data_IF_779463849083
#
_entry.id   IF_779463849083
#
_cell.length_a   1.000
_cell.length_b   1.000
_cell.length_c   1.000
_cell.angle_alpha   90.00
_cell.angle_beta   90.00
_cell.angle_gamma   90.00
#
_symmetry.space_group_name_H-M   'P 1'
#
loop_
_entity.id
_entity.type
_entity.pdbx_description
1 polymer ?
#
# COMPACT_ATOMS: atom_id res chain seq x y z
N UNK A 1 -3.23 3.12 11.19
CA UNK A 1 -2.97 4.86 11.25
C UNK A 1 -2.94 5.59 9.86
N UNK A 2 -3.52 6.49 9.73
CA UNK A 2 -3.39 7.52 8.24
C UNK A 2 -2.55 8.56 8.24
N UNK A 3 -1.86 8.07 7.04
CA UNK A 3 -0.57 8.99 6.44
C UNK A 3 -1.49 10.34 5.37
N UNK A 4 -1.99 11.60 5.89
CA UNK A 4 -2.46 12.56 5.04
C UNK A 4 -1.12 13.95 5.62
N UNK A 5 -1.70 15.24 5.18
CA UNK A 5 -0.87 16.71 5.44
C UNK A 5 -2.02 17.00 5.97
N UNK A 6 -3.40 16.49 5.98
CA UNK A 6 -4.10 17.34 6.28
C UNK A 6 -4.96 16.91 8.02
N UNK A 7 -4.56 16.48 9.00
CA UNK A 7 -4.93 16.02 10.01
C UNK A 7 -6.42 16.33 10.15
N UNK A 8 -6.75 17.70 10.29
CA UNK A 8 -8.00 17.81 10.77
C UNK A 8 -8.85 17.35 9.85
N UNK A 9 -8.65 17.24 8.64
CA UNK A 9 -9.72 15.90 8.09
C UNK A 9 -10.23 14.97 8.42
N UNK A 10 -9.16 14.53 9.07
CA UNK A 10 -9.19 12.85 9.77
C UNK A 10 -9.34 12.84 11.29
N UNK A 11 -10.12 13.98 11.84
CA UNK A 11 -9.71 14.01 13.31
C UNK A 11 -11.06 13.02 14.01
N UNK A 12 -12.22 13.21 13.11
CA UNK A 12 -13.14 12.47 13.48
C UNK A 12 -13.32 10.89 13.78
N UNK A 13 -12.28 10.58 12.90
CA UNK A 13 -12.01 8.75 12.57
C UNK A 13 -11.74 8.19 13.86
N UNK A 14 -10.53 9.14 14.83
CA UNK A 14 -10.35 8.09 16.19
C UNK A 14 -9.08 7.58 16.05
N UNK A 15 -7.92 7.29 14.49
CA UNK A 15 -7.38 6.70 14.33
C UNK A 15 -5.90 7.97 14.80
N UNK A 16 -4.59 7.35 14.53
CA UNK A 16 -3.74 8.12 14.24
C UNK A 16 -3.32 8.72 13.17
N UNK A 17 -3.22 9.93 12.64
CA UNK A 17 -2.30 10.63 11.38
C UNK A 17 -0.91 11.02 11.48
N UNK A 18 -0.58 11.05 10.40
CA UNK A 18 0.69 11.36 10.41
C UNK A 18 0.77 12.21 9.50
N UNK A 19 1.26 13.15 9.03
CA UNK A 19 1.82 13.53 7.90
C UNK A 19 3.04 12.74 7.14
N UNK A 20 3.21 13.56 5.60
CA UNK A 20 3.99 13.03 4.70
C UNK A 20 5.48 13.57 5.50
N UNK A 21 6.35 12.51 5.50
CA UNK A 21 8.29 13.11 6.33
C UNK A 21 8.71 13.63 5.52
N UNK A 22 8.51 13.17 3.52
CA UNK A 22 9.07 13.80 2.80
C UNK A 22 7.55 14.03 2.11
N UNK A 23 7.47 15.27 1.46
CA UNK A 23 6.36 16.14 0.76
C UNK A 23 6.39 16.17 -0.29
N UNK A 24 5.41 15.91 -1.32
CA UNK A 24 5.00 16.11 -2.78
C UNK A 24 5.28 14.61 -3.35
N UNK A 25 5.97 13.24 -2.42
CA UNK A 25 6.72 12.61 -3.12
C UNK A 25 5.03 11.37 -3.27
N UNK A 26 4.21 11.89 -3.20
CA UNK A 26 2.60 11.07 -3.51
C UNK A 26 3.16 9.31 -2.88
N UNK A 27 2.57 7.95 -3.66
CA UNK A 27 2.46 7.22 -2.89
C UNK A 27 4.02 6.70 -2.43
N UNK A 28 4.93 6.84 -2.76
CA UNK A 28 6.43 6.38 -1.96
C UNK A 28 6.63 7.18 -0.99
N UNK A 29 6.17 8.37 -0.98
CA UNK A 29 6.35 9.22 0.09
C UNK A 29 5.36 9.12 1.62
N UNK A 30 4.19 8.48 1.03
CA UNK A 30 3.16 7.77 1.72
C UNK A 30 3.76 6.39 2.73
N UNK A 31 4.30 5.53 1.64
CA UNK A 31 4.79 4.43 1.94
C UNK A 31 5.96 4.74 3.00
N UNK A 32 6.59 4.72 2.92
CA UNK A 32 8.16 5.79 3.57
C UNK A 32 7.93 6.09 4.87
N UNK A 33 6.41 6.92 5.24
CA UNK A 33 5.66 8.02 6.37
C UNK A 33 5.54 6.87 6.98
N UNK A 34 4.42 5.83 6.19
CA UNK A 34 3.79 4.37 7.15
C UNK A 34 4.43 4.00 7.85
N UNK A 35 5.97 3.09 6.80
CA UNK A 35 6.77 2.50 7.43
C UNK A 35 7.60 2.97 8.89
N UNK A 36 7.93 4.69 8.82
CA UNK A 36 8.47 5.25 9.87
C UNK A 36 7.68 4.76 11.20
N UNK A 37 6.24 4.95 10.76
CA UNK A 37 5.10 4.38 11.92
C UNK A 37 5.04 3.11 12.22
N UNK A 38 5.40 1.99 11.42
CA UNK A 38 4.55 0.54 11.77
C UNK A 38 5.36 0.08 12.69
N UNK A 39 5.20 -0.68 13.54
CA UNK A 39 5.34 -1.91 14.74
C UNK A 39 6.65 -2.72 13.63
N UNK A 40 6.92 -3.23 14.47
CA UNK A 40 8.38 -4.22 14.33
C UNK A 40 7.53 -5.35 13.57
N UNK A 41 7.74 -5.94 11.99
CA UNK A 41 7.72 -6.11 11.50
C UNK A 41 6.84 -5.70 9.75
N UNK A 42 6.66 -4.03 9.95
CA UNK A 42 6.17 -3.51 8.71
C UNK A 42 4.24 -3.15 8.94
N UNK A 43 4.05 -3.07 7.87
CA UNK A 43 3.02 -2.90 7.73
C UNK A 43 1.79 -2.93 5.89
N UNK A 44 0.40 -2.85 6.20
CA UNK A 44 -0.42 -3.28 5.04
C UNK A 44 -0.89 -1.68 4.99
N UNK A 45 -0.04 -1.40 3.75
CA UNK A 45 -0.53 0.33 3.10
C UNK A 45 -1.82 -0.15 2.00
N UNK A 46 -2.86 0.48 2.15
CA UNK A 46 -3.85 0.89 1.56
C UNK A 46 -4.01 2.21 1.02
N UNK A 47 -4.78 2.32 -0.43
CA UNK A 47 -4.72 3.62 -1.15
C UNK A 47 -6.57 4.00 -0.45
N UNK A 48 -6.44 5.92 0.03
CA UNK A 48 -8.02 5.84 0.46
C UNK A 48 -8.96 5.76 -0.43
N UNK A 49 -8.90 5.61 -2.21
CA UNK A 49 -9.96 5.66 -2.59
C UNK A 49 -9.79 4.12 -3.23
N UNK A 50 -9.87 2.95 -2.25
CA UNK A 50 -10.31 1.66 -2.57
C UNK A 50 -11.02 1.06 -1.23
N UNK A 51 -12.57 1.46 -1.72
CA UNK A 51 -13.29 1.04 -0.44
C UNK A 51 -13.89 -0.06 -0.29
N UNK A 52 -13.67 -1.21 -1.51
CA UNK A 52 -13.92 -2.54 -1.08
C UNK A 52 -13.15 -3.78 -0.67
N UNK A 53 -12.04 -3.37 0.56
CA UNK A 53 -11.32 -4.04 0.93
C UNK A 53 -11.77 -5.44 0.97
N UNK A 54 -11.08 -6.20 1.06
CA UNK A 54 -11.23 -7.96 1.27
C UNK A 54 -10.31 -7.99 2.62
N UNK A 55 -10.80 -8.33 3.95
CA UNK A 55 -10.30 -8.65 4.70
C UNK A 55 -10.02 -10.16 5.20
N UNK A 56 -10.70 -10.90 4.18
CA UNK A 56 -10.27 -12.09 3.68
C UNK A 56 -8.75 -12.45 3.08
N UNK A 57 -8.85 -11.75 2.21
CA UNK A 57 -7.44 -11.28 1.17
C UNK A 57 -6.40 -11.17 1.79
N UNK A 58 -6.90 -9.81 2.52
CA UNK A 58 -5.61 -9.33 3.38
C UNK A 58 -5.14 -9.99 4.13
N UNK A 59 -5.97 -11.15 5.30
CA UNK A 59 -5.63 -11.64 6.00
C UNK A 59 -4.56 -13.08 5.55
N UNK A 60 -4.91 -13.73 4.28
CA UNK A 60 -4.16 -14.50 3.55
C UNK A 60 -3.11 -14.48 2.92
N UNK A 61 -2.93 -13.03 2.27
CA UNK A 61 -1.75 -12.15 2.20
C UNK A 61 -0.93 -11.62 3.24
N UNK A 62 -1.13 -11.52 4.62
CA UNK A 62 -0.47 -11.73 5.73
C UNK A 62 0.06 -12.93 6.41
N UNK A 63 -0.80 -14.31 5.74
CA UNK A 63 0.41 -15.26 5.95
C UNK A 63 1.40 -15.71 5.09
N UNK A 64 1.75 -14.66 3.99
CA UNK A 64 2.74 -14.73 2.72
C UNK A 64 4.12 -14.26 3.00
N UNK A 65 4.09 -13.23 4.24
CA UNK A 65 5.17 -12.50 3.98
C UNK A 65 6.17 -12.33 4.61
N UNK A 66 6.59 -13.98 5.19
CA UNK A 66 7.52 -13.81 5.90
C UNK A 66 8.88 -14.39 4.27
N UNK A 67 9.97 -14.33 4.47
CA UNK A 67 11.07 -14.13 3.31
C UNK A 67 10.75 -12.98 2.29
N UNK A 68 9.82 -12.41 2.75
CA UNK A 68 10.02 -11.07 1.53
C UNK A 68 9.58 -9.59 2.02
N UNK A 69 10.10 -8.64 2.08
CA UNK A 69 10.12 -7.41 2.35
C UNK A 69 9.08 -6.89 1.36
N UNK A 70 8.69 -7.14 0.26
CA UNK A 70 7.55 -6.97 -0.44
C UNK A 70 6.52 -7.78 -0.66
N UNK A 71 5.46 -8.12 0.17
CA UNK A 71 4.51 -8.72 -0.52
C UNK A 71 3.45 -7.88 -1.18
N UNK A 72 2.85 -8.27 -2.87
CA UNK A 72 2.17 -7.38 -3.71
C UNK A 72 1.54 -8.08 -4.90
N UNK A 73 0.27 -7.57 -4.66
CA UNK A 73 -0.69 -8.22 -5.89
C UNK A 73 -0.12 -7.82 -7.23
N UNK A 74 -0.38 -8.72 -8.45
CA UNK A 74 0.24 -8.70 -9.83
C UNK A 74 -1.06 -9.10 -10.28
N UNK A 75 -1.78 -7.91 -11.04
CA UNK A 75 -3.20 -8.23 -12.30
C UNK A 75 -2.60 -7.58 -13.40
N UNK A 76 -2.84 -8.36 -14.50
CA UNK A 76 -2.66 -7.40 -15.44
C UNK A 76 -1.45 -6.95 -16.14
N UNK A 77 -0.12 -6.87 -15.52
CA UNK A 77 0.94 -6.94 -15.82
C UNK A 77 1.36 -5.44 -14.43
N UNK A 78 0.27 -5.30 -13.95
CA UNK A 78 0.69 -4.37 -12.63
C UNK A 78 1.13 -4.80 -11.38
N UNK A 79 1.69 -3.81 -10.74
CA UNK A 79 1.65 -3.62 -9.51
C UNK A 79 0.30 -3.21 -8.76
N UNK A 80 -0.08 -3.64 -7.91
CA UNK A 80 -1.08 -3.16 -6.75
C UNK A 80 -0.65 -2.61 -5.65
N UNK A 81 0.56 -1.41 -5.71
CA UNK A 81 1.60 -0.57 -4.63
C UNK A 81 0.80 0.04 -3.32
N UNK A 82 -0.41 -0.27 -3.88
CA UNK A 82 -1.38 0.22 -2.63
C UNK A 82 -2.62 -0.18 -2.06
N UNK A 83 -2.20 -1.50 -2.26
CA UNK A 83 -2.62 -2.62 -1.38
C UNK A 83 -2.04 -4.16 -1.36
N UNK A 84 -0.79 -3.80 -0.75
CA UNK A 84 0.32 -4.42 -0.39
C UNK A 84 1.07 -4.29 1.45
N UNK A 85 1.96 -5.24 1.27
CA UNK A 85 2.71 -5.38 2.92
C UNK A 85 4.24 -5.16 2.21
N UNK A 86 4.65 -4.31 3.09
CA UNK A 86 5.74 -3.71 3.27
C UNK A 86 6.50 -3.86 4.41
N UNK A 87 7.79 -4.37 4.27
CA UNK A 87 8.46 -4.65 5.86
C UNK A 87 9.34 -3.20 5.94
N UNK A 88 9.94 -3.16 7.45
CA UNK A 88 11.18 -2.28 7.33
C UNK A 88 12.25 -2.33 6.55
N UNK A 89 12.75 -3.05 6.13
CA UNK A 89 13.75 -3.66 5.31
C UNK A 89 13.61 -2.50 3.93
N UNK A 90 12.22 -2.22 3.52
CA UNK A 90 12.34 -1.29 2.35
C UNK A 90 12.47 0.19 2.76
N UNK A 91 12.70 0.53 4.20
CA UNK A 91 12.65 1.77 4.17
C UNK A 91 14.27 2.40 3.92
N UNK A 92 15.48 1.35 3.72
CA UNK A 92 16.79 2.88 3.35
C UNK A 92 16.67 2.38 2.12
N UNK A 93 16.03 1.19 0.88
CA UNK A 93 15.60 1.36 -0.59
C UNK A 93 14.94 2.37 -0.69
N UNK A 94 14.23 3.05 -0.34
CA UNK A 94 12.40 4.17 -0.08
C UNK A 94 13.55 5.25 -0.45
N UNK A 95 14.17 5.41 0.95
CA UNK A 95 15.03 6.48 1.30
C UNK A 95 16.01 7.16 0.14
N UNK A 96 16.68 6.17 -0.55
CA UNK A 96 17.97 5.79 -1.97
C UNK A 96 16.92 6.55 -3.16
N UNK A 97 15.79 5.79 -3.24
CA UNK A 97 14.87 6.19 -4.18
C UNK A 97 14.44 7.39 -4.40
N UNK A 98 13.99 7.86 -3.70
CA UNK A 98 14.29 9.45 -2.98
C UNK A 98 14.99 9.99 -3.27
N UNK A 99 16.06 9.80 -2.66
CA UNK A 99 17.76 10.87 -3.21
C UNK A 99 17.97 11.02 -4.31
N UNK A 100 17.58 9.63 -5.05
CA UNK A 100 17.42 9.93 -6.56
C UNK A 100 16.93 10.61 -7.23
N UNK A 101 15.78 10.99 -6.86
CA UNK A 101 14.70 11.67 -7.73
C UNK A 101 13.61 10.81 -8.05
N UNK A 102 13.75 9.28 -7.86
CA UNK A 102 12.75 8.55 -8.03
C UNK A 102 11.46 8.45 -7.43
N UNK A 103 10.53 8.58 -8.66
CA UNK A 103 8.57 9.10 -7.76
C UNK A 103 8.33 7.56 -7.59
N UNK A 104 8.38 6.82 -8.72
CA UNK A 104 7.99 5.63 -9.16
C UNK A 104 7.74 4.67 -7.78
N UNK A 105 6.85 3.91 -7.17
CA UNK A 105 6.89 2.95 -6.05
C UNK A 105 7.99 1.93 -6.57
N UNK A 106 7.92 1.41 -7.37
CA UNK A 106 8.80 0.19 -8.20
C UNK A 106 9.94 0.27 -7.91
N UNK A 107 10.12 2.06 -8.06
CA UNK A 107 11.79 2.03 -8.61
C UNK A 107 13.27 1.55 -7.15
N UNK A 108 12.72 1.35 -6.54
CA UNK A 108 13.19 0.32 -4.97
C UNK A 108 12.97 -1.13 -4.90
N UNK A 109 12.60 -1.75 -6.30
CA UNK A 109 12.07 -3.01 -5.91
C UNK A 109 13.07 -4.20 -6.50
N UNK A 110 14.43 -3.37 -7.12
CA UNK A 110 15.84 -4.28 -6.98
C UNK A 110 16.39 -4.18 -6.31
N UNK A 111 16.16 -3.44 -5.42
CA UNK A 111 17.17 -3.79 -3.82
C UNK A 111 16.49 -4.36 -2.74
N UNK A 112 15.31 -4.88 -2.96
CA UNK A 112 14.71 -5.70 -1.87
C UNK A 112 14.17 -7.30 -2.25
N UNK A 113 13.41 -8.15 -1.22
CA UNK A 113 12.83 -9.21 -1.63
C UNK A 113 11.47 -9.23 -2.09
N UNK A 114 10.83 -9.11 -3.58
CA UNK A 114 9.67 -8.49 -3.63
C UNK A 114 9.00 -9.90 -4.51
N UNK A 115 7.92 -10.28 -3.84
CA UNK A 115 6.84 -11.48 -3.64
C UNK A 115 5.56 -10.71 -4.27
N UNK A 116 5.28 -11.52 -5.51
CA UNK A 116 4.25 -11.43 -6.50
C UNK A 116 3.37 -12.51 -5.58
N UNK A 117 1.49 -11.38 -5.70
CA UNK A 117 0.81 -12.34 -5.48
C UNK A 117 -0.35 -12.57 -6.80
N UNK A 118 -0.51 -13.22 -7.30
CA UNK A 118 -1.17 -13.66 -8.69
C UNK A 118 -2.12 -13.75 -8.54
N UNK A 119 -3.04 -12.59 -9.67
CA UNK A 119 -4.42 -12.85 -9.84
C UNK A 119 -5.36 -14.09 -9.69
N UNK A 120 -4.48 -15.37 -10.06
CA UNK A 120 -4.91 -16.54 -10.21
C UNK A 120 -5.11 -17.05 -8.59
N UNK A 121 -4.11 -16.76 -8.18
CA UNK A 121 -4.32 -17.18 -6.19
C UNK A 121 -5.55 -15.92 -5.67
N UNK A 122 -5.18 -14.70 -5.81
CA UNK A 122 -6.43 -13.51 -5.74
C UNK A 122 -7.70 -13.94 -5.89
N UNK A 123 -8.00 -14.89 -6.99
CA UNK A 123 -9.49 -15.46 -7.58
C UNK A 123 -10.21 -16.13 -6.85
N UNK A 124 -9.46 -17.04 -5.73
CA UNK A 124 -9.98 -18.02 -5.50
C UNK A 124 -10.63 -17.77 -4.01
N UNK A 125 -9.77 -16.06 -3.83
CA UNK A 125 -10.56 -15.82 -2.04
C UNK A 125 -11.36 -14.79 -2.39
N UNK A 126 -11.00 -13.90 -3.09
CA UNK A 126 -11.84 -12.71 -3.44
C UNK A 126 -12.00 -12.10 -4.76
N UNK A 127 -13.33 -11.47 -4.96
CA UNK A 127 -13.10 -11.05 -6.85
C UNK A 127 -11.72 -9.77 -7.10
N UNK A 128 -10.83 -10.06 -7.87
CA UNK A 128 -10.22 -8.81 -8.24
C UNK A 128 -10.77 -7.36 -8.80
N UNK A 129 -11.61 -8.11 -10.03
CA UNK A 129 -11.85 -6.54 -10.06
C UNK A 129 -12.97 -5.54 -9.06
N UNK A 130 -13.56 -6.11 -8.30
CA UNK A 130 -14.37 -5.39 -7.29
C UNK A 130 -13.23 -4.68 -6.37
N UNK A 131 -11.90 -5.68 -5.61
CA UNK A 131 -11.08 -5.35 -4.61
C UNK A 131 -10.07 -4.33 -4.72
N UNK A 132 -9.69 -4.18 -5.88
CA UNK A 132 -8.95 -3.24 -6.68
C UNK A 132 -9.70 -1.98 -7.98
N UNK A 133 -11.02 -2.09 -7.32
CA UNK A 133 -11.43 -0.57 -7.57
C UNK A 133 -11.35 0.52 -6.99
N UNK A 134 -10.59 1.44 -7.65
CA UNK A 134 -10.24 3.22 -7.63
C UNK A 134 -11.19 3.99 -7.56
N UNK A 135 -12.27 4.60 -6.79
CA UNK A 135 -12.97 5.37 -6.98
C UNK A 135 -12.73 6.69 -6.61
N UNK A 136 -13.10 7.63 -7.59
CA UNK A 136 -12.08 8.98 -7.36
C UNK A 136 -13.24 10.20 -7.62
N UNK A 137 -14.66 9.93 -7.60
CA UNK A 137 -15.87 10.31 -7.38
C UNK A 137 -16.93 9.57 -6.65
N UNK A 138 -17.63 10.06 -5.62
CA UNK A 138 -19.09 9.70 -4.88
C UNK A 138 -19.91 9.24 -5.85
N UNK A 139 -19.94 9.95 -6.77
CA UNK A 139 -21.41 9.14 -7.99
C UNK A 139 -20.96 7.29 -8.36
N UNK A 140 -19.74 7.34 -8.49
CA UNK A 140 -19.19 6.11 -8.67
C UNK A 140 -19.41 4.91 -7.84
N UNK A 141 -19.84 5.36 -6.60
CA UNK A 141 -20.58 4.39 -5.55
C UNK A 141 -21.36 4.16 -5.77
N UNK A 142 -22.36 4.58 -6.55
CA UNK A 142 -23.72 4.40 -7.39
C UNK A 142 -23.94 3.32 -7.92
N UNK A 143 -22.86 3.47 -8.57
CA UNK A 143 -22.15 1.75 -9.99
C UNK A 143 -22.04 0.17 -9.27
N UNK A 144 -21.62 0.66 -8.21
CA UNK A 144 -21.78 -0.78 -7.12
C UNK A 144 -22.85 -1.20 -6.06
#
# INVERSE_FOLDING_TARGET
SIIADDHGRFSGLGLPCHADIVKGWGPLGGIYTALHHARPGGCFVVACDMPFLSGPLIRAMAGLTAGSDVLIPYLNGNYEALHAFYSPGCLEPIGRSIQRGERRVVSFFEEVAVRRVESAWIKEIADPARVFININYLDDLEKF
#
